data_IF_613822410916
#
_entry.id   IF_613822410916
#
_cell.length_a   1.000
_cell.length_b   1.000
_cell.length_c   1.000
_cell.angle_alpha   90.00
_cell.angle_beta   90.00
_cell.angle_gamma   90.00
#
_symmetry.space_group_name_H-M   'P 1'
#
loop_
_entity.id
_entity.type
_entity.pdbx_description
1 polymer ?
#
# COMPACT_ATOMS: atom_id res chain seq x y z
N UNK A 1 -23.43 -4.94 -3.06
CA UNK A 1 -23.60 -4.13 -4.15
C UNK A 1 -22.91 -3.00 -5.17
N UNK A 2 -22.99 -2.75 -5.77
CA UNK A 2 -22.21 -1.28 -5.99
C UNK A 2 -22.68 -0.29 -5.26
N UNK A 3 -24.10 0.10 -4.42
CA UNK A 3 -24.24 1.04 -4.00
C UNK A 3 -23.84 0.92 -2.16
N UNK A 4 -23.23 0.00 -1.83
CA UNK A 4 -22.74 -0.60 -0.64
C UNK A 4 -21.05 -0.45 -0.28
N UNK A 5 -20.31 0.19 -1.35
CA UNK A 5 -19.13 0.96 -1.79
C UNK A 5 -19.17 2.40 -1.41
N UNK A 6 -19.80 3.02 -2.07
CA UNK A 6 -20.84 4.49 -1.76
C UNK A 6 -20.89 4.64 -0.61
N UNK A 7 -21.64 3.99 0.52
CA UNK A 7 -21.95 4.11 1.76
C UNK A 7 -21.13 3.75 2.23
N UNK A 8 -19.62 3.67 1.88
CA UNK A 8 -18.60 3.41 3.10
C UNK A 8 -17.80 4.55 3.58
N UNK A 9 -18.18 5.81 2.90
CA UNK A 9 -17.37 6.97 2.72
C UNK A 9 -16.01 6.82 3.41
N UNK A 10 -15.06 5.81 3.03
CA UNK A 10 -13.84 5.43 4.06
C UNK A 10 -12.80 6.17 2.84
N UNK A 11 -13.07 7.16 1.84
CA UNK A 11 -12.22 8.01 1.32
C UNK A 11 -11.35 7.55 0.00
N UNK A 12 -11.12 5.83 0.04
CA UNK A 12 -10.54 4.82 -0.88
C UNK A 12 -11.07 5.08 -2.19
N UNK A 13 -10.54 5.01 -3.47
CA UNK A 13 -10.78 4.62 -4.59
C UNK A 13 -11.47 3.76 -4.96
N UNK A 14 -12.37 4.00 -5.62
CA UNK A 14 -13.44 2.52 -6.62
C UNK A 14 -12.32 1.99 -7.60
N UNK A 15 -12.39 0.15 -7.44
CA UNK A 15 -11.26 0.00 -8.26
C UNK A 15 -11.69 0.04 -9.51
N UNK A 16 -13.29 -0.11 -10.05
CA UNK A 16 -13.73 -0.26 -11.21
C UNK A 16 -13.78 1.25 -12.16
N UNK A 17 -13.83 2.30 -10.95
CA UNK A 17 -13.02 3.65 -11.99
C UNK A 17 -11.56 4.10 -11.60
N UNK A 18 -11.30 3.66 -13.15
CA UNK A 18 -10.14 3.86 -13.27
C UNK A 18 -9.32 4.69 -13.11
N UNK A 19 -10.14 5.93 -13.59
CA UNK A 19 -9.92 7.36 -13.22
C UNK A 19 -9.71 7.58 -12.09
N UNK A 20 -10.28 7.25 -11.26
CA UNK A 20 -10.11 7.71 -9.66
C UNK A 20 -9.21 7.05 -9.19
N UNK A 21 -8.96 5.38 -9.41
CA UNK A 21 -7.64 4.73 -9.06
C UNK A 21 -6.44 5.30 -9.51
N UNK A 22 -6.40 5.69 -10.36
CA UNK A 22 -4.93 6.31 -11.58
C UNK A 22 -5.00 7.87 -10.77
N UNK A 23 -5.69 8.49 -10.42
CA UNK A 23 -5.64 9.55 -9.90
C UNK A 23 -5.07 9.61 -8.25
N UNK A 24 -5.79 8.69 -7.79
CA UNK A 24 -5.25 8.07 -6.59
C UNK A 24 -3.75 8.03 -6.33
N UNK A 25 -3.50 6.93 -7.20
CA UNK A 25 -2.08 6.02 -7.00
C UNK A 25 -1.09 7.38 -7.55
N UNK A 26 -1.49 8.40 -8.65
CA UNK A 26 -0.25 9.56 -8.85
C UNK A 26 -0.38 10.79 -7.89
N UNK A 27 -1.39 10.53 -7.43
CA UNK A 27 -1.49 11.94 -6.34
C UNK A 27 -0.50 11.07 -4.90
N UNK A 28 -0.53 10.02 -4.54
CA UNK A 28 0.17 9.49 -3.66
C UNK A 28 1.76 8.89 -3.58
N UNK A 29 2.47 8.76 -5.09
CA UNK A 29 3.21 8.72 -5.99
C UNK A 29 4.09 10.27 -5.92
N UNK A 30 3.42 11.08 -5.89
CA UNK A 30 3.94 12.89 -6.40
C UNK A 30 3.78 13.20 -4.88
N UNK A 31 3.52 12.91 -4.24
CA UNK A 31 3.67 13.17 -3.06
C UNK A 31 5.08 13.27 -2.78
N UNK A 32 6.04 14.33 -2.38
CA UNK A 32 7.52 14.28 -1.99
C UNK A 32 7.36 14.99 -0.86
N UNK A 33 6.18 14.99 0.09
CA UNK A 33 6.92 15.79 1.54
C UNK A 33 7.33 14.39 2.11
N UNK A 34 8.49 14.87 2.94
CA UNK A 34 9.27 13.35 3.77
C UNK A 34 8.46 12.67 4.52
N UNK A 35 8.21 11.44 4.96
CA UNK A 35 7.01 11.04 5.95
C UNK A 35 7.83 10.03 6.79
N UNK A 36 7.89 9.70 8.16
CA UNK A 36 8.09 8.86 8.58
C UNK A 36 8.00 7.52 8.80
N UNK A 37 8.42 6.31 8.87
CA UNK A 37 7.56 5.04 8.49
C UNK A 37 6.27 4.88 9.27
N UNK A 38 5.89 5.13 10.35
CA UNK A 38 4.66 5.19 10.99
C UNK A 38 3.39 5.80 10.07
N UNK A 39 3.93 7.05 9.65
CA UNK A 39 2.86 7.77 8.73
C UNK A 39 2.47 7.06 7.43
N UNK A 40 3.57 6.59 6.68
CA UNK A 40 3.42 5.89 5.61
C UNK A 40 2.99 4.80 5.58
N UNK A 41 3.04 3.90 6.49
CA UNK A 41 2.14 2.49 7.29
C UNK A 41 0.50 2.72 7.46
N UNK A 42 0.14 4.17 8.02
CA UNK A 42 -0.88 4.02 7.95
C UNK A 42 -1.45 4.19 6.36
N UNK A 43 -1.02 5.41 5.90
CA UNK A 43 -1.16 5.71 4.26
C UNK A 43 -1.35 4.70 3.55
N UNK A 44 -0.40 3.40 3.63
CA UNK A 44 -0.60 2.34 2.72
C UNK A 44 -2.00 1.41 3.20
N UNK A 45 -2.79 1.34 4.36
CA UNK A 45 -3.70 0.59 4.85
C UNK A 45 -5.12 0.97 4.24
N UNK A 46 -5.08 2.32 3.47
CA UNK A 46 -6.23 2.63 2.62
C UNK A 46 -5.95 2.08 0.76
N UNK A 47 -4.36 2.27 0.79
CA UNK A 47 -4.25 1.29 -0.48
C UNK A 47 -4.14 -0.43 -0.12
N UNK A 48 -4.01 -0.89 0.72
CA UNK A 48 -3.80 -2.42 1.27
C UNK A 48 -5.77 -3.02 1.22
N UNK A 49 -6.29 -2.09 1.44
CA UNK A 49 -8.08 -2.11 1.47
C UNK A 49 -8.61 -1.85 0.41
N UNK A 50 -7.88 -0.92 -0.76
CA UNK A 50 -8.03 -1.18 -2.15
C UNK A 50 -7.89 -2.74 -2.88
N UNK A 51 -6.73 -2.92 -2.51
CA UNK A 51 -5.91 -4.00 -2.73
C UNK A 51 -6.81 -5.78 -2.51
N UNK A 52 -7.15 -5.07 -1.47
CA UNK A 52 -8.26 -6.55 -0.77
C UNK A 52 -9.40 -6.25 -1.46
N UNK A 53 -10.07 -5.32 -2.04
CA UNK A 53 -11.19 -5.17 -2.55
C UNK A 53 -11.70 -5.65 -3.72
N UNK A 54 -9.97 -5.23 -4.84
CA UNK A 54 -10.17 -5.95 -6.10
C UNK A 54 -9.41 -7.01 -5.78
N UNK A 55 -8.90 -7.78 -4.99
CA UNK A 55 -8.34 -9.25 -4.90
C UNK A 55 -10.38 -9.90 -4.61
N UNK A 56 -11.22 -9.39 -4.25
CA UNK A 56 -12.58 -9.89 -3.63
C UNK A 56 -13.25 -9.89 -4.89
N UNK A 57 -13.24 -9.18 -5.89
CA UNK A 57 -13.85 -8.79 -7.37
C UNK A 57 -13.35 -9.75 -8.41
N UNK A 58 -11.95 -10.28 -7.98
CA UNK A 58 -11.02 -10.92 -8.92
C UNK A 58 -11.46 -12.68 -8.51
N UNK A 59 -12.00 -12.46 -7.31
CA UNK A 59 -12.81 -14.15 -6.60
C UNK A 59 -13.59 -14.24 -7.02
N UNK A 60 -14.75 -13.40 -6.84
CA UNK A 60 -15.94 -13.51 -6.97
C UNK A 60 -16.77 -13.21 -8.31
N UNK A 61 -16.09 -13.07 -9.46
CA UNK A 61 -16.26 -12.46 -10.76
C UNK A 61 -17.08 -13.28 -11.27
N UNK A 62 -17.35 -14.81 -11.37
CA UNK A 62 -18.07 -15.33 -11.42
C UNK A 62 -19.40 -15.72 -11.21
N UNK A 63 -19.44 -15.26 -9.41
CA UNK A 63 -20.62 -15.23 -9.06
C UNK A 63 -21.14 -13.81 -8.66
N UNK A 64 -21.05 -12.80 -9.37
CA UNK A 64 -21.39 -11.62 -9.57
C UNK A 64 -22.18 -11.58 -11.08
N UNK A 65 -21.38 -12.30 -12.26
CA UNK A 65 -21.85 -13.06 -13.46
C UNK A 65 -23.39 -13.43 -12.88
N UNK A 66 -23.36 -14.52 -12.14
CA UNK A 66 -24.87 -15.16 -12.07
C UNK A 66 -26.11 -15.02 -11.18
N UNK A 67 -25.23 -13.54 -10.35
CA UNK A 67 -26.65 -13.41 -9.41
C UNK A 67 -27.14 -11.80 -9.66
N UNK A 68 -26.59 -10.55 -10.65
CA UNK A 68 -26.64 -9.67 -10.74
C UNK A 68 -27.99 -9.71 -12.12
N UNK A 69 -28.01 -10.65 -13.24
CA UNK A 69 -28.62 -10.58 -14.35
C UNK A 69 -27.71 -9.59 -15.31
N UNK A 70 -26.55 -9.15 -14.75
CA UNK A 70 -25.83 -8.06 -15.84
C UNK A 70 -24.71 -9.00 -16.77
N UNK A 71 -24.36 -8.42 -17.58
CA UNK A 71 -23.16 -8.56 -18.49
C UNK A 71 -21.68 -8.38 -17.24
N UNK A 72 -21.57 -9.49 -16.64
CA UNK A 72 -20.68 -9.18 -15.58
C UNK A 72 -19.20 -9.21 -16.25
N UNK A 73 -18.20 -9.49 -15.22
CA UNK A 73 -16.84 -8.76 -15.67
C UNK A 73 -16.30 -9.23 -17.15
N UNK A 74 -16.07 -8.46 -18.19
CA UNK A 74 -15.38 -8.80 -19.52
C UNK A 74 -13.58 -9.38 -18.87
N UNK A 75 -12.88 -10.43 -19.70
CA UNK A 75 -11.34 -10.54 -19.15
C UNK A 75 -10.46 -9.00 -19.39
N UNK A 76 -10.80 -8.40 -20.66
CA UNK A 76 -10.09 -6.99 -20.13
C UNK A 76 -10.33 -6.35 -19.28
N UNK A 77 -11.32 -6.33 -18.31
CA UNK A 77 -11.79 -5.80 -16.78
C UNK A 77 -11.14 -6.57 -15.83
N UNK A 78 -11.21 -8.16 -16.18
CA UNK A 78 -10.59 -9.10 -14.93
C UNK A 78 -8.76 -8.47 -15.33
N UNK A 79 -8.43 -8.14 -16.53
CA UNK A 79 -6.93 -8.31 -16.60
C UNK A 79 -6.60 -7.02 -15.83
N UNK A 80 -7.26 -5.69 -16.28
CA UNK A 80 -7.19 -4.54 -16.00
C UNK A 80 -7.04 -4.72 -14.21
N UNK A 81 -7.88 -5.16 -13.41
CA UNK A 81 -8.09 -5.27 -11.84
C UNK A 81 -6.65 -6.19 -11.72
N UNK A 82 -6.00 -6.87 -12.37
CA UNK A 82 -4.76 -7.85 -11.93
C UNK A 82 -3.96 -6.75 -12.11
N UNK A 83 -3.52 -5.89 -13.12
CA UNK A 83 -2.68 -5.23 -13.34
C UNK A 83 -2.57 -3.86 -12.87
N UNK A 84 -4.40 -3.73 -11.80
CA UNK A 84 -4.00 -2.41 -10.83
C UNK A 84 -3.57 -2.88 -9.59
N UNK A 85 -3.82 -4.33 -9.24
CA UNK A 85 -3.07 -4.75 -8.07
C UNK A 85 -2.05 -4.59 -7.73
N UNK A 86 -1.12 -5.03 -9.01
CA UNK A 86 0.38 -5.15 -9.27
C UNK A 86 0.71 -3.68 -9.34
N UNK A 87 0.40 -2.68 -9.69
CA UNK A 87 0.98 -1.23 -9.93
C UNK A 87 0.35 -0.71 -8.15
N UNK A 88 -0.87 -1.15 -7.52
CA UNK A 88 -0.80 -0.78 -6.16
C UNK A 88 0.37 -0.97 -5.38
N UNK A 89 0.51 -2.49 -5.10
CA UNK A 89 1.95 -3.52 -4.42
C UNK A 89 3.02 -2.66 -4.94
N UNK A 90 3.33 -1.98 -6.03
CA UNK A 90 4.60 -1.65 -6.27
C UNK A 90 4.55 -0.82 -5.85
N UNK A 91 3.12 0.00 -5.54
CA UNK A 91 3.34 1.68 -5.08
C UNK A 91 3.48 1.89 -3.95
N UNK A 92 2.80 1.08 -2.72
CA UNK A 92 3.49 0.76 -1.31
C UNK A 92 4.66 0.01 -1.01
N UNK A 93 5.32 -0.58 -2.45
CA UNK A 93 6.69 -1.03 -1.91
C UNK A 93 7.75 0.32 -2.35
N UNK A 94 7.00 0.61 -3.14
CA UNK A 94 8.16 2.09 -3.63
C UNK A 94 7.85 3.27 -2.41
N UNK A 95 6.80 3.77 -1.67
CA UNK A 95 6.57 4.08 -0.37
C UNK A 95 7.54 3.90 0.97
N UNK A 96 7.13 2.43 0.66
CA UNK A 96 7.57 2.13 1.78
C UNK A 96 9.50 1.83 1.95
N UNK A 97 9.90 1.85 0.73
CA UNK A 97 11.42 1.68 0.25
C UNK A 97 11.86 3.64 0.72
N UNK A 98 10.86 4.22 0.19
CA UNK A 98 11.46 6.01 0.52
C UNK A 98 11.34 6.42 1.93
N UNK A 99 10.44 5.82 2.59
CA UNK A 99 10.03 6.23 4.30
C UNK A 99 11.50 4.86 4.61
N UNK A 100 11.77 3.91 4.52
CA UNK A 100 13.11 3.35 4.62
C UNK A 100 14.23 3.74 4.53
N UNK A 101 14.52 4.48 3.21
CA UNK A 101 15.91 5.20 2.98
C UNK A 101 16.25 5.95 3.88
N UNK A 102 14.80 6.91 4.26
CA UNK A 102 14.88 8.17 4.97
C UNK A 102 15.29 7.69 6.64
N UNK A 103 14.49 6.63 7.16
CA UNK A 103 15.11 5.88 8.32
C UNK A 103 16.63 5.82 8.36
N UNK A 104 16.98 5.30 7.66
CA UNK A 104 18.71 4.65 7.31
C UNK A 104 19.27 5.66 7.20
N UNK A 105 19.04 7.23 6.78
CA UNK A 105 20.05 8.28 6.44
C UNK A 105 20.20 8.95 7.97
N UNK A 106 19.02 8.25 8.65
CA UNK A 106 19.03 9.70 10.08
C UNK A 106 19.31 8.15 11.24
N UNK A 107 19.78 7.18 11.01
CA UNK A 107 19.86 5.93 11.54
C UNK A 107 20.55 6.49 12.81
N UNK A 108 21.46 7.21 13.08
CA UNK A 108 22.10 7.95 14.08
C UNK A 108 21.53 8.28 15.06
N UNK A 109 20.00 8.69 15.08
CA UNK A 109 19.51 9.33 15.73
C UNK A 109 18.57 8.03 16.84
N UNK A 110 18.41 6.81 15.78
CA UNK A 110 17.96 5.62 16.60
C UNK A 110 18.65 4.46 16.59
N UNK A 111 19.98 5.21 17.06
CA UNK A 111 21.25 3.66 17.47
C UNK A 111 21.04 3.83 19.01
N UNK A 112 21.05 2.06 18.93
CA UNK A 112 21.15 1.78 20.69
C UNK A 112 22.23 2.40 21.48
N UNK A 113 22.28 3.29 22.16
CA UNK A 113 23.70 3.83 22.50
C UNK A 113 24.56 2.77 23.29
N UNK A 114 24.29 1.15 23.83
CA UNK A 114 24.34 0.44 24.85
C UNK A 114 25.44 -0.85 23.80
N UNK A 115 24.55 -0.99 22.23
CA UNK A 115 25.03 -1.91 21.66
C UNK A 115 25.63 -1.53 20.05
N UNK A 116 25.34 -0.60 19.67
CA UNK A 116 25.91 0.80 18.80
C UNK A 116 25.09 -0.09 17.56
N UNK A 117 23.47 -0.75 17.93
CA UNK A 117 22.92 -0.93 16.96
C UNK A 117 21.88 -0.32 16.58
N UNK A 118 21.47 -0.24 15.10
CA UNK A 118 20.24 0.11 15.06
C UNK A 118 19.17 -0.86 14.96
N UNK A 119 18.12 -0.84 15.85
CA UNK A 119 16.75 -1.68 15.56
C UNK A 119 15.49 -1.19 15.70
N UNK A 120 15.16 -1.13 15.06
CA UNK A 120 13.48 -0.06 14.68
C UNK A 120 12.81 -1.52 14.33
N UNK A 121 11.39 -1.31 14.75
CA UNK A 121 10.29 -2.04 14.52
C UNK A 121 9.18 -1.39 14.61
N UNK A 122 8.17 -1.49 13.76
CA UNK A 122 6.97 -1.07 13.39
C UNK A 122 5.88 -1.89 12.79
N UNK A 123 4.76 -2.32 13.09
CA UNK A 123 3.60 -2.79 12.60
C UNK A 123 2.28 -1.84 12.32
N UNK A 124 1.66 -2.19 11.32
CA UNK A 124 0.56 -1.67 11.01
C UNK A 124 -0.48 -3.62 11.28
N UNK A 125 -1.65 -3.31 10.51
CA UNK A 125 -2.64 -4.27 11.07
C UNK A 125 -2.38 -4.98 10.12
N UNK A 126 -1.79 -4.56 8.61
CA UNK A 126 -1.62 -5.72 8.02
C UNK A 126 -0.01 -6.06 7.41
N UNK A 127 0.83 -4.65 7.65
CA UNK A 127 2.14 -5.17 7.44
C UNK A 127 3.28 -4.72 8.38
N UNK A 128 4.33 -5.40 8.84
CA UNK A 128 5.51 -5.50 9.96
C UNK A 128 6.66 -4.97 9.36
N UNK A 129 7.21 -3.43 9.65
CA UNK A 129 8.48 -3.27 8.89
C UNK A 129 8.98 -3.50 10.18
N UNK A 130 10.75 -4.11 9.90
CA UNK A 130 11.68 -4.34 10.82
C UNK A 130 12.97 -3.67 9.77
N UNK A 131 14.16 -3.33 10.77
CA UNK A 131 14.95 -2.66 10.52
C UNK A 131 16.03 -2.63 11.45
N UNK A 132 17.06 -3.52 11.28
CA UNK A 132 17.70 -3.89 11.55
C UNK A 132 19.60 -3.65 11.56
N UNK A 133 20.80 -3.23 11.97
CA UNK A 133 21.86 -2.94 11.88
C UNK A 133 22.78 -2.79 12.73
N UNK A 134 24.13 -3.19 12.11
CA UNK A 134 25.00 -2.41 12.92
C UNK A 134 26.01 -0.82 12.69
N UNK A 135 25.79 0.09 13.38
CA UNK A 135 25.72 1.15 12.68
C UNK A 135 26.97 1.97 13.50
N UNK A 136 28.05 1.00 13.80
CA UNK A 136 29.25 1.46 14.65
C UNK A 136 30.32 1.72 13.61
N UNK A 137 30.74 3.32 13.79
CA UNK A 137 31.86 3.32 13.20
C UNK A 137 33.04 2.29 13.38
N UNK A 138 33.52 2.38 12.30
CA UNK A 138 34.88 0.99 12.11
C UNK A 138 35.99 2.28 12.17
N UNK A 139 36.72 2.40 13.35
CA UNK A 139 37.53 2.99 13.00
C UNK A 139 38.87 2.51 12.88
N UNK A 140 39.20 3.16 11.24
CA UNK A 140 40.20 3.43 10.53
C UNK A 140 41.65 3.99 11.66
#
# INVERSE_FOLDING_TARGET
MHWERYMLCDGNPDPLNTCDLNTFMNLWRDDKEYKPLPIVLDEGEGTLKVIQYCNILLENWRVFLSNSGEEGFTEDELQRLKQSVLKLQELISYKLDEATMNLLQNASDDVDPDTQNLQFTRASENVTVCVWGNIARIQE
#
